data_IF_065755394199
#
_entry.id   IF_065755394199
#
_cell.length_a   1.000
_cell.length_b   1.000
_cell.length_c   1.000
_cell.angle_alpha   90.00
_cell.angle_beta   90.00
_cell.angle_gamma   90.00
#
_symmetry.space_group_name_H-M   'P 1'
#
loop_
_entity.id
_entity.type
_entity.pdbx_description
1 polymer ?
#
# COMPACT_ATOMS: atom_id res chain seq x y z
N UNK A 1 9.89 -17.93 16.51
CA UNK A 1 9.46 -16.96 17.58
C UNK A 1 8.73 -16.33 17.06
N UNK A 2 7.81 -15.48 18.10
CA UNK A 2 6.85 -14.30 17.79
C UNK A 2 6.91 -13.91 16.31
N UNK A 3 7.60 -13.47 16.17
CA UNK A 3 8.02 -12.80 14.69
C UNK A 3 8.17 -13.13 13.25
N UNK A 4 8.18 -14.48 13.55
CA UNK A 4 7.98 -15.49 12.34
C UNK A 4 6.93 -15.42 11.70
N UNK A 5 5.53 -15.68 12.71
CA UNK A 5 4.35 -16.05 12.60
C UNK A 5 4.10 -14.66 12.12
N UNK A 6 4.51 -13.58 12.38
CA UNK A 6 4.03 -11.94 12.68
C UNK A 6 4.40 -11.47 10.37
N UNK A 7 5.77 -12.37 10.47
CA UNK A 7 6.30 -11.88 9.23
C UNK A 7 5.35 -12.86 7.87
N UNK A 8 5.33 -14.10 8.58
CA UNK A 8 4.72 -15.23 7.18
C UNK A 8 3.13 -14.97 7.16
N UNK A 9 2.18 -14.39 8.34
CA UNK A 9 1.41 -13.93 8.25
C UNK A 9 0.98 -13.00 7.72
N UNK A 10 1.81 -11.68 7.78
CA UNK A 10 1.75 -10.49 6.77
C UNK A 10 1.93 -10.84 5.32
N UNK A 11 2.38 -12.15 4.64
CA UNK A 11 2.93 -11.62 3.73
C UNK A 11 2.10 -13.16 2.86
N UNK A 12 1.06 -13.80 4.04
CA UNK A 12 -0.01 -14.14 3.79
C UNK A 12 -0.65 -13.55 3.28
N UNK A 13 -1.18 -12.59 3.81
CA UNK A 13 -2.51 -11.79 3.87
C UNK A 13 -1.78 -10.70 2.14
N UNK A 14 -0.78 -10.57 2.49
CA UNK A 14 -0.52 -9.40 1.15
C UNK A 14 -0.89 -9.94 0.05
N UNK A 15 -0.60 -11.53 -0.44
CA UNK A 15 -0.37 -12.45 -1.36
C UNK A 15 -2.18 -12.98 -1.62
N UNK A 16 -2.30 -13.27 -0.38
CA UNK A 16 -4.32 -14.25 -0.41
C UNK A 16 -5.37 -13.65 0.05
N UNK A 17 -5.09 -12.04 0.58
CA UNK A 17 -6.36 -12.16 1.63
C UNK A 17 -6.63 -12.57 3.28
N UNK A 18 -6.84 -11.54 3.43
CA UNK A 18 -7.38 -12.30 5.24
C UNK A 18 -8.47 -13.66 5.24
N UNK A 19 -9.16 -13.38 3.96
CA UNK A 19 -10.39 -14.74 4.13
C UNK A 19 -9.14 -15.80 3.52
N UNK A 20 -7.96 -15.93 3.19
CA UNK A 20 -7.08 -17.12 2.65
C UNK A 20 -6.25 -17.14 4.24
N UNK A 21 -6.25 -16.96 5.02
CA UNK A 21 -5.83 -16.76 6.50
C UNK A 21 -6.11 -18.41 6.91
N UNK A 22 -4.86 -18.97 6.85
CA UNK A 22 -5.13 -20.26 7.94
C UNK A 22 -4.03 -20.95 8.92
N UNK A 23 -4.18 -20.86 9.70
CA UNK A 23 -3.32 -21.51 11.17
C UNK A 23 -2.89 -23.17 10.42
N UNK A 24 -2.97 -23.70 9.71
CA UNK A 24 -1.97 -25.01 9.03
C UNK A 24 -1.32 -24.72 8.39
N UNK A 25 -1.61 -24.26 6.96
CA UNK A 25 -0.73 -23.66 6.35
C UNK A 25 0.55 -22.81 7.19
N UNK A 26 0.06 -21.59 7.59
CA UNK A 26 1.40 -20.99 8.35
C UNK A 26 2.45 -21.60 9.08
N UNK A 27 1.38 -22.39 10.03
CA UNK A 27 2.48 -23.30 10.90
C UNK A 27 3.55 -24.01 10.11
N UNK A 28 2.96 -24.52 8.83
CA UNK A 28 4.01 -25.77 7.91
C UNK A 28 5.12 -24.78 7.34
N UNK A 29 5.11 -23.27 6.74
CA UNK A 29 5.89 -22.39 6.53
C UNK A 29 6.96 -22.10 7.05
N UNK A 30 6.59 -21.69 8.65
CA UNK A 30 6.91 -21.15 9.79
C UNK A 30 8.29 -22.07 10.62
N UNK A 31 7.41 -23.72 10.09
CA UNK A 31 8.10 -24.87 10.85
C UNK A 31 7.30 -25.23 12.04
N UNK A 32 6.45 -24.78 12.50
CA UNK A 32 6.38 -24.82 13.76
C UNK A 32 5.19 -25.38 13.96
N UNK A 33 4.68 -25.67 15.43
CA UNK A 33 3.22 -26.43 15.65
C UNK A 33 1.87 -25.31 15.94
N UNK A 34 1.06 -25.72 15.65
CA UNK A 34 -0.18 -24.99 15.48
C UNK A 34 -0.65 -24.65 17.29
N UNK A 35 0.09 -25.57 18.18
CA UNK A 35 0.07 -24.97 19.96
C UNK A 35 1.09 -23.99 19.95
N UNK A 36 2.26 -23.93 19.40
CA UNK A 36 3.32 -22.15 19.74
C UNK A 36 2.42 -21.10 18.88
N UNK A 37 1.79 -21.11 17.77
CA UNK A 37 0.63 -20.00 17.37
C UNK A 37 -0.34 -19.59 18.48
N UNK A 38 -1.06 -20.47 19.39
CA UNK A 38 -1.91 -20.39 20.20
C UNK A 38 -1.54 -20.06 21.66
N UNK A 39 -0.26 -20.30 21.88
CA UNK A 39 0.64 -19.68 23.00
C UNK A 39 1.09 -18.25 22.72
N UNK A 40 1.39 -17.88 21.43
CA UNK A 40 2.00 -16.57 20.76
C UNK A 40 0.48 -15.42 21.15
N UNK A 41 -0.57 -16.09 20.31
CA UNK A 41 -1.81 -15.41 19.74
C UNK A 41 -3.17 -15.82 20.35
N UNK A 42 -3.41 -16.99 21.51
CA UNK A 42 -4.98 -17.34 21.86
C UNK A 42 -5.54 -17.23 20.53
N UNK A 43 -5.78 -16.70 19.94
CA UNK A 43 -6.83 -16.86 18.32
C UNK A 43 -6.45 -16.12 17.37
N UNK A 44 -6.88 -15.97 16.15
CA UNK A 44 -7.05 -15.61 14.98
C UNK A 44 -6.99 -13.73 15.04
N UNK A 45 -8.17 -13.49 15.97
CA UNK A 45 -8.07 -12.17 15.87
C UNK A 45 -7.11 -11.05 16.71
N UNK A 46 -6.73 -11.41 17.63
CA UNK A 46 -5.34 -11.23 17.79
C UNK A 46 -4.03 -11.13 17.52
N UNK A 47 -4.33 -12.41 16.64
CA UNK A 47 -2.68 -12.34 15.45
C UNK A 47 -3.37 -10.86 14.58
N UNK A 48 -4.45 -11.38 14.03
CA UNK A 48 -4.87 -10.02 13.20
C UNK A 48 -4.62 -8.48 13.64
N UNK A 49 -4.90 -7.89 14.81
CA UNK A 49 -4.09 -7.15 15.50
C UNK A 49 -2.73 -6.65 15.45
N UNK A 50 -2.15 -7.49 15.92
CA UNK A 50 -0.81 -7.51 15.68
C UNK A 50 0.10 -7.77 13.92
N UNK A 51 -0.78 -8.16 12.98
CA UNK A 51 -0.48 -7.47 11.75
C UNK A 51 -0.68 -6.34 11.17
N UNK A 52 -1.91 -5.55 12.15
CA UNK A 52 -1.92 -4.52 11.68
C UNK A 52 -1.14 -3.13 12.48
N UNK A 53 -0.88 -3.53 13.39
CA UNK A 53 0.34 -2.83 14.43
C UNK A 53 1.50 -3.01 13.46
N UNK A 54 1.88 -4.04 12.61
CA UNK A 54 3.28 -4.53 12.18
C UNK A 54 3.08 -3.77 11.15
N UNK A 55 1.70 -3.76 10.05
CA UNK A 55 2.02 -3.00 8.79
C UNK A 55 1.96 -1.39 9.38
N UNK A 56 1.27 -0.59 10.73
CA UNK A 56 1.60 0.79 10.57
C UNK A 56 2.96 0.84 11.02
N UNK A 57 3.54 -0.15 11.37
CA UNK A 57 5.54 0.15 11.70
C UNK A 57 6.09 0.17 10.46
N UNK A 58 5.42 -0.48 9.56
CA UNK A 58 6.12 -0.65 7.84
C UNK A 58 5.73 0.61 6.82
N UNK A 59 4.66 0.77 7.00
CA UNK A 59 4.11 2.02 6.80
C UNK A 59 4.52 3.65 6.85
N UNK A 60 5.10 3.89 8.15
CA UNK A 60 5.94 4.60 8.91
C UNK A 60 7.24 4.81 7.91
N UNK A 61 7.81 3.68 7.86
CA UNK A 61 9.51 3.15 7.12
C UNK A 61 8.86 3.93 5.40
N UNK A 62 7.98 2.84 5.10
CA UNK A 62 7.78 3.64 3.77
C UNK A 62 7.26 5.20 3.39
N UNK A 63 7.10 5.98 4.24
CA UNK A 63 5.90 7.38 4.27
C UNK A 63 7.93 7.87 4.60
N UNK A 64 8.50 7.57 5.50
CA UNK A 64 9.94 8.17 5.80
C UNK A 64 10.78 8.00 4.35
N UNK A 65 10.75 7.03 3.81
CA UNK A 65 11.65 6.99 2.37
C UNK A 65 10.74 7.91 1.00
N UNK A 66 9.77 8.20 1.37
CA UNK A 66 9.36 8.58 0.51
C UNK A 66 9.25 9.94 0.58
N UNK A 67 8.87 10.55 1.63
CA UNK A 67 9.34 11.97 2.35
C UNK A 67 10.71 12.54 1.85
N UNK A 68 12.08 11.42 1.02
CA UNK A 68 13.40 11.78 0.84
C UNK A 68 13.48 12.23 -1.01
N UNK A 69 12.48 11.57 -1.61
CA UNK A 69 12.14 11.42 -3.30
C UNK A 69 12.21 12.53 -3.70
N UNK A 70 13.06 12.89 -5.30
CA UNK A 70 13.00 13.92 -5.60
C UNK A 70 12.33 13.28 -7.27
N UNK A 71 12.01 12.13 -7.60
CA UNK A 71 11.17 11.84 -8.97
C UNK A 71 10.72 11.05 -8.27
N UNK A 72 9.00 10.31 -9.40
CA UNK A 72 8.52 8.95 -9.53
C UNK A 72 9.41 8.37 -9.92
N UNK A 73 9.62 8.31 -10.90
CA UNK A 73 10.41 7.69 -11.44
C UNK A 73 12.20 7.67 -11.59
N UNK A 74 13.39 7.10 -10.92
CA UNK A 74 12.94 6.05 -10.44
C UNK A 74 12.48 6.11 -8.91
N UNK A 75 12.92 6.86 -8.49
CA UNK A 75 12.99 6.84 -6.63
C UNK A 75 11.50 5.98 -5.89
N UNK A 76 10.23 6.89 -6.42
CA UNK A 76 9.53 6.15 -5.97
C UNK A 76 9.28 4.87 -6.10
N UNK A 77 9.11 4.42 -7.66
CA UNK A 77 9.01 3.17 -8.31
C UNK A 77 9.85 2.20 -6.92
N UNK A 78 11.19 2.71 -7.02
CA UNK A 78 12.10 1.49 -6.98
C UNK A 78 11.48 1.01 -4.83
N UNK A 79 11.24 2.72 -4.05
CA UNK A 79 10.81 2.41 -2.46
C UNK A 79 9.26 1.25 -2.75
N UNK A 80 8.40 1.61 -3.96
CA UNK A 80 7.26 0.83 -3.85
C UNK A 80 7.24 -0.77 -4.18
N UNK A 81 8.67 -0.96 -4.75
CA UNK A 81 8.73 -1.96 -5.71
C UNK A 81 9.94 -2.86 -4.11
N UNK A 82 10.58 -2.33 -3.48
CA UNK A 82 10.78 -2.71 -2.26
C UNK A 82 9.90 -3.13 -0.97
N UNK A 83 8.92 -2.07 -0.82
CA UNK A 83 7.90 -1.97 -0.30
C UNK A 83 6.68 -3.12 -0.82
N UNK A 84 6.84 -4.00 -1.90
CA UNK A 84 5.79 -4.15 -2.31
C UNK A 84 4.76 -5.10 -1.49
N UNK A 85 5.07 -5.92 -0.10
CA UNK A 85 4.22 -6.49 0.86
C UNK A 85 2.86 -5.94 1.85
N UNK A 86 4.02 -4.42 1.78
CA UNK A 86 3.03 -3.37 2.83
C UNK A 86 1.97 -2.99 1.52
N UNK A 87 2.14 -2.54 0.40
CA UNK A 87 1.33 -2.15 -0.81
C UNK A 87 -0.16 -2.97 -0.69
N UNK A 88 0.87 -4.47 -1.29
CA UNK A 88 -0.57 -5.37 -1.16
C UNK A 88 -1.64 -5.78 -0.16
N UNK A 89 -0.21 -5.60 1.40
CA UNK A 89 -1.05 -5.61 2.59
C UNK A 89 -2.30 -4.19 2.62
N UNK A 90 -1.88 -2.98 2.24
CA UNK A 90 -2.89 -1.96 2.38
C UNK A 90 -4.11 -2.00 1.48
N UNK A 91 -3.45 -2.94 0.44
CA UNK A 91 -4.95 -3.47 -0.90
C UNK A 91 -5.73 -4.28 -0.26
N UNK A 92 -5.77 -5.16 0.54
CA UNK A 92 -6.29 -6.28 1.56
C UNK A 92 -7.01 -5.52 2.12
N UNK A 93 -6.35 -4.17 3.09
CA UNK A 93 -7.37 -3.27 3.96
C UNK A 93 -8.63 -2.90 3.37
N UNK A 94 -7.84 -2.25 1.73
CA UNK A 94 -9.29 -2.14 0.87
C UNK A 94 -10.11 -2.50 1.23
N UNK A 95 -10.13 -3.76 0.44
CA UNK A 95 -11.01 -4.85 -0.11
C UNK A 95 -12.12 -5.36 1.14
N UNK A 96 -11.75 -4.73 2.19
CA UNK A 96 -12.41 -5.69 3.35
C UNK A 96 -12.32 -4.44 4.58
N UNK A 97 -12.74 -3.50 3.98
CA UNK A 97 -13.44 -1.87 4.18
C UNK A 97 -14.41 -2.17 5.22
N UNK A 98 -15.42 -3.02 5.76
CA UNK A 98 -16.17 -2.69 6.25
C UNK A 98 -16.16 -3.33 7.78
N UNK A 99 -14.61 -3.76 7.67
CA UNK A 99 -14.38 -3.88 8.87
C UNK A 99 -13.61 -2.70 9.81
N UNK A 100 -13.89 -2.29 11.16
CA UNK A 100 -13.99 -0.80 11.56
C UNK A 100 -12.37 -0.94 12.03
N UNK A 101 -11.56 -1.70 12.28
CA UNK A 101 -10.08 -1.80 12.59
C UNK A 101 -9.01 -1.17 11.57
N UNK A 102 -9.64 -2.31 10.04
CA UNK A 102 -9.03 -1.73 9.07
C UNK A 102 -9.54 -0.54 8.25
N UNK A 103 -10.22 0.26 8.59
CA UNK A 103 -11.08 1.81 8.22
C UNK A 103 -9.75 2.63 9.49
N UNK A 104 -9.82 2.37 10.48
CA UNK A 104 -9.09 3.14 11.48
C UNK A 104 -6.88 3.27 10.46
N UNK A 105 -6.98 1.88 10.40
CA UNK A 105 -5.35 1.81 9.78
C UNK A 105 -5.44 2.10 8.78
N UNK A 106 -6.54 2.55 7.63
CA UNK A 106 -6.49 2.64 6.32
C UNK A 106 -6.27 4.16 6.17
N UNK A 107 -7.12 4.52 7.25
CA UNK A 107 -7.20 6.27 7.45
C UNK A 107 -6.16 6.94 8.15
N UNK A 108 -5.03 6.13 8.91
CA UNK A 108 -3.76 6.12 9.65
C UNK A 108 -2.55 5.95 8.37
N UNK A 109 -2.76 4.91 7.77
CA UNK A 109 -1.86 5.12 6.43
C UNK A 109 -2.07 5.86 5.55
N UNK A 110 -2.98 6.33 5.48
CA UNK A 110 -3.32 7.10 3.55
C UNK A 110 -2.85 8.79 3.96
N UNK A 111 -2.69 8.94 6.01
CA UNK A 111 -1.99 10.20 6.39
C UNK A 111 -0.67 10.04 6.46
N UNK A 112 -0.41 9.07 6.54
CA UNK A 112 1.29 8.80 6.16
C UNK A 112 1.93 9.10 5.43
N UNK A 113 0.92 8.04 4.40
CA UNK A 113 1.96 8.52 2.99
C UNK A 113 1.42 9.64 2.09
N UNK A 114 1.89 9.91 0.56
CA UNK A 114 1.14 10.57 -0.34
C UNK A 114 1.68 12.23 -0.32
N UNK A 115 1.94 13.02 0.54
CA UNK A 115 2.39 14.15 0.67
C UNK A 115 3.27 14.46 -0.36
N UNK A 116 4.60 13.57 0.11
CA UNK A 116 5.94 13.59 -0.66
C UNK A 116 5.63 12.75 -2.62
N UNK A 117 4.65 12.51 -2.42
CA UNK A 117 4.02 12.28 -4.23
C UNK A 117 3.51 12.99 -4.45
N UNK A 118 2.39 13.33 -3.86
CA UNK A 118 1.88 15.19 -4.11
C UNK A 118 2.83 16.53 -4.49
N UNK A 119 3.85 15.97 -3.84
CA UNK A 119 4.87 17.75 -4.06
C UNK A 119 5.30 17.00 -5.36
N UNK A 120 6.05 16.12 -5.50
CA UNK A 120 7.07 15.71 -6.82
C UNK A 120 6.05 15.96 -8.00
N UNK A 121 4.70 15.34 -7.75
CA UNK A 121 4.13 15.49 -9.24
C UNK A 121 3.43 16.76 -9.56
N UNK A 122 3.36 17.69 -8.17
CA UNK A 122 3.12 18.80 -8.39
C UNK A 122 4.15 19.69 -9.54
N UNK A 123 5.76 19.32 -9.16
CA UNK A 123 6.95 20.45 -9.48
C UNK A 123 6.62 19.37 -11.20
N UNK A 124 6.42 18.27 -11.13
CA UNK A 124 6.69 17.17 -12.43
C UNK A 124 5.84 17.48 -13.45
N UNK A 125 4.43 18.13 -13.06
CA UNK A 125 3.33 18.52 -13.90
C UNK A 125 3.46 20.07 -14.24
N UNK A 126 3.67 21.44 -13.44
CA UNK A 126 3.76 22.12 -13.84
C UNK A 126 2.88 22.84 -14.33
N UNK A 127 1.32 22.85 -13.33
CA UNK A 127 0.39 23.20 -13.13
C UNK A 127 -0.47 23.93 -12.37
N UNK A 128 -1.58 24.88 -12.40
CA UNK A 128 -2.01 26.08 -11.96
C UNK A 128 -3.17 25.41 -11.56
N UNK A 129 -3.25 23.98 -10.93
CA UNK A 129 -4.32 23.58 -10.01
C UNK A 129 -4.18 23.64 -8.42
N UNK A 130 -5.35 24.44 -7.62
CA UNK A 130 -4.63 24.37 -6.57
C UNK A 130 -5.00 23.15 -5.48
N UNK A 131 -4.36 23.18 -4.27
CA UNK A 131 -3.68 22.10 -3.72
C UNK A 131 -5.11 21.21 -3.73
N UNK A 132 -6.28 21.51 -3.25
CA UNK A 132 -7.35 20.58 -3.49
C UNK A 132 -7.90 20.05 -4.18
N UNK A 133 -7.58 20.33 -5.98
CA UNK A 133 -7.53 19.92 -7.10
C UNK A 133 -6.74 18.67 -6.80
N UNK A 134 -5.49 18.62 -6.45
CA UNK A 134 -4.66 17.99 -6.54
C UNK A 134 -4.48 16.91 -5.88
N UNK A 135 -4.91 16.94 -4.33
CA UNK A 135 -5.54 15.96 -3.31
C UNK A 135 -6.80 15.47 -4.09
N UNK A 136 -7.74 15.91 -4.49
CA UNK A 136 -8.73 15.14 -5.17
C UNK A 136 -8.37 14.13 -6.29
N UNK A 137 -7.53 14.46 -7.05
CA UNK A 137 -6.94 14.14 -8.48
C UNK A 137 -6.36 12.42 -7.90
N UNK A 138 -4.98 12.90 -6.69
CA UNK A 138 -4.31 11.88 -6.14
C UNK A 138 -5.21 10.58 -5.25
N UNK A 139 -6.34 11.17 -4.83
CA UNK A 139 -7.25 10.11 -3.95
C UNK A 139 -7.85 9.25 -5.33
N UNK A 140 -8.60 9.84 -6.01
CA UNK A 140 -9.25 9.15 -7.10
C UNK A 140 -8.40 8.40 -7.78
N UNK A 141 -6.90 8.65 -8.20
CA UNK A 141 -5.80 7.96 -8.88
C UNK A 141 -5.12 6.81 -7.76
N UNK A 142 -5.12 7.03 -7.00
CA UNK A 142 -4.71 6.24 -5.53
C UNK A 142 -5.82 4.71 -5.13
N UNK A 143 -7.24 5.66 -5.55
CA UNK A 143 -8.03 3.96 -5.06
C UNK A 143 -8.34 3.57 -6.41
N UNK A 144 -7.81 3.69 -7.76
CA UNK A 144 -7.71 3.20 -8.97
C UNK A 144 -6.69 2.04 -9.13
N UNK A 145 -5.10 3.10 -8.57
CA UNK A 145 -4.17 1.84 -8.43
C UNK A 145 -4.26 0.72 -7.72
N UNK A 146 -5.11 1.10 -6.34
CA UNK A 146 -4.86 -0.27 -5.44
C UNK A 146 -6.29 -1.46 -6.36
N UNK A 147 -6.89 -0.59 -7.30
CA UNK A 147 -7.92 -1.99 -7.62
C UNK A 147 -6.95 -2.69 -9.00
N UNK A 148 -6.19 -1.66 -9.37
CA UNK A 148 -5.56 -2.81 -10.65
C UNK A 148 -3.94 -3.42 -9.87
N UNK A 149 -3.45 -2.99 -9.21
CA UNK A 149 -2.40 -4.38 -8.51
C UNK A 149 -2.99 -5.71 -8.24
N UNK A 150 -1.65 -6.35 -8.15
CA UNK A 150 -1.83 -7.76 -7.77
C UNK A 150 -0.11 -8.01 -7.13
N UNK A 151 -0.42 -9.09 -7.19
CA UNK A 151 1.40 -9.99 -6.93
C UNK A 151 1.92 -10.66 -8.01
N UNK A 152 1.43 -10.50 -8.80
CA UNK A 152 1.71 -11.20 -10.36
C UNK A 152 2.24 -9.96 -11.38
N UNK A 153 1.43 -8.73 -11.20
CA UNK A 153 1.38 -7.55 -12.35
C UNK A 153 2.56 -6.13 -11.43
N UNK A 154 2.78 -6.31 -9.85
CA UNK A 154 3.30 -5.25 -9.07
C UNK A 154 5.03 -5.66 -9.23
N UNK A 155 5.31 -4.95 -10.53
CA UNK A 155 6.56 -4.52 -11.03
C UNK A 155 6.91 -3.76 -11.64
N UNK A 156 8.57 -3.33 -11.07
CA UNK A 156 8.78 -2.04 -12.03
C UNK A 156 8.62 -1.84 -13.13
N UNK A 157 8.32 -2.55 -14.33
CA UNK A 157 7.85 -1.91 -15.54
C UNK A 157 6.65 -1.85 -15.44
N UNK A 158 5.58 -2.29 -14.50
CA UNK A 158 4.33 -2.09 -14.64
C UNK A 158 3.74 -0.57 -13.83
N UNK A 159 4.67 -0.59 -13.06
CA UNK A 159 4.40 0.72 -12.27
C UNK A 159 5.12 2.03 -12.65
N UNK A 160 5.85 2.37 -13.62
CA UNK A 160 6.85 2.96 -14.87
C UNK A 160 5.51 3.74 -15.90
N UNK A 161 4.78 2.26 -16.37
CA UNK A 161 3.75 2.73 -17.33
C UNK A 161 2.84 2.83 -16.50
N UNK A 162 2.33 2.51 -15.35
CA UNK A 162 1.38 3.09 -14.73
C UNK A 162 1.05 4.72 -14.66
N UNK A 163 2.62 4.89 -14.06
CA UNK A 163 2.72 6.39 -13.68
C UNK A 163 3.03 7.41 -14.33
N UNK A 164 3.37 7.02 -15.82
CA UNK A 164 3.66 7.48 -17.16
C UNK A 164 2.23 7.74 -17.71
N UNK A 165 1.56 6.53 -17.64
CA UNK A 165 0.16 7.13 -18.45
C UNK A 165 -0.24 7.70 -17.57
N UNK A 166 -0.99 7.63 -16.23
CA UNK A 166 -1.58 8.65 -15.43
C UNK A 166 -1.41 10.16 -15.77
N UNK A 167 0.04 10.50 -15.67
CA UNK A 167 0.81 11.73 -15.78
C UNK A 167 -0.01 12.11 -16.99
N UNK A 168 0.49 11.38 -18.44
CA UNK A 168 0.00 11.60 -19.70
C UNK A 168 -1.50 12.07 -19.51
N UNK A 169 -2.69 11.10 -18.93
CA UNK A 169 -3.71 11.71 -18.97
C UNK A 169 -4.26 12.86 -18.52
N UNK A 170 -3.37 12.78 -17.25
CA UNK A 170 -3.71 14.65 -16.30
C UNK A 170 -3.33 15.60 -16.85
N UNK A 171 -2.42 15.59 -17.86
CA UNK A 171 -1.77 16.26 -18.88
C UNK A 171 -3.05 16.81 -20.12
N UNK A 172 -3.52 15.57 -20.46
CA UNK A 172 -4.50 15.36 -21.50
C UNK A 172 -5.50 16.48 -20.82
N UNK A 173 -6.24 15.74 -19.73
CA UNK A 173 -7.71 16.84 -18.95
C UNK A 173 -7.17 18.16 -18.55
N UNK A 174 -5.65 18.78 -18.41
CA UNK A 174 -5.74 20.31 -17.87
C UNK A 174 -5.57 21.02 -19.48
N UNK A 175 -4.49 20.35 -19.98
CA UNK A 175 -4.51 21.31 -21.53
C UNK A 175 -5.75 21.29 -22.35
N UNK A 176 -6.96 20.07 -21.98
CA UNK A 176 -8.22 20.85 -22.85
C UNK A 176 -9.10 21.40 -21.82
N UNK A 177 -8.94 22.15 -20.54
CA UNK A 177 -9.51 22.95 -19.86
C UNK A 177 -9.20 24.43 -19.94
N UNK A 178 -7.92 24.56 -20.67
CA UNK A 178 -7.31 25.72 -20.88
C UNK A 178 -7.53 26.15 -21.73
N UNK A 179 -8.20 26.00 -22.74
CA UNK A 179 -7.96 26.61 -24.37
C UNK A 179 -9.71 26.68 -24.52
N UNK A 180 -10.76 26.73 -23.74
CA UNK A 180 -11.88 26.94 -23.56
C UNK A 180 -11.83 28.12 -22.53
#
# INVERSE_FOLDING_TARGET
MKQDWIISGYEMVAKHGFNGMKIEPLARITNKSKSSFYYHFADLEIFYDELLDFHLESVKVLAFKESQINKIDPDLIEILIEHKLDVLFNQQLRFNNQNENFQNVLKTSNALVGEAFLKVWAEDLKFNLNNKQLQNLFLLSLDNFFLLINDSNYTYEWLSNYFESLKKTILQIVVSNTVR
#
